data_IF_313684710586
#
_entry.id   IF_313684710586
#
_cell.length_a   1.000
_cell.length_b   1.000
_cell.length_c   1.000
_cell.angle_alpha   90.00
_cell.angle_beta   90.00
_cell.angle_gamma   90.00
#
_symmetry.space_group_name_H-M   'P 1'
#
loop_
_entity.id
_entity.type
_entity.pdbx_description
1 polymer ?
#
# COMPACT_ATOMS: atom_id res chain seq x y z
N UNK A 1 -31.98 -28.28 51.14
CA UNK A 1 -30.77 -27.43 50.47
C UNK A 1 -29.94 -27.58 49.02
N UNK A 2 -30.41 -28.01 48.08
CA UNK A 2 -30.31 -28.51 47.03
C UNK A 2 -30.07 -27.88 45.76
N UNK A 3 -31.66 -26.99 45.24
CA UNK A 3 -31.46 -26.30 44.67
C UNK A 3 -31.07 -24.74 44.68
N UNK A 4 -30.22 -23.89 45.01
CA UNK A 4 -29.73 -22.80 45.39
C UNK A 4 -28.72 -22.64 44.44
N UNK A 5 -27.45 -24.00 44.39
CA UNK A 5 -25.98 -23.79 43.76
C UNK A 5 -26.44 -24.35 42.02
N UNK A 6 -27.13 -24.97 41.91
CA UNK A 6 -27.96 -24.91 40.40
C UNK A 6 -28.30 -23.83 40.16
N UNK A 7 -29.26 -22.91 40.21
CA UNK A 7 -29.72 -21.32 39.80
C UNK A 7 -28.72 -20.67 40.25
N UNK A 8 -27.86 -20.59 41.01
CA UNK A 8 -26.38 -19.81 40.68
C UNK A 8 -25.72 -20.23 39.74
N UNK A 9 -25.17 -21.29 39.35
CA UNK A 9 -24.07 -21.79 38.72
C UNK A 9 -25.07 -21.22 36.78
N UNK A 10 -26.29 -21.52 36.97
CA UNK A 10 -26.98 -21.38 35.63
C UNK A 10 -27.33 -20.21 34.98
N UNK A 11 -27.36 -19.01 36.27
CA UNK A 11 -26.89 -17.60 36.15
C UNK A 11 -25.53 -17.49 35.63
N UNK A 12 -24.47 -17.69 36.31
CA UNK A 12 -23.34 -17.42 35.64
C UNK A 12 -23.05 -17.63 34.44
N UNK A 13 -23.53 -18.95 33.89
CA UNK A 13 -23.39 -19.54 32.71
C UNK A 13 -23.87 -18.77 31.51
N UNK A 14 -25.32 -17.97 32.30
CA UNK A 14 -26.32 -17.03 31.32
C UNK A 14 -25.35 -15.85 30.62
N UNK A 15 -24.55 -15.37 31.83
CA UNK A 15 -23.95 -13.85 31.58
C UNK A 15 -22.55 -14.49 31.16
N UNK A 16 -22.12 -15.29 31.41
CA UNK A 16 -20.49 -15.67 30.54
C UNK A 16 -20.70 -15.56 28.72
N UNK A 17 -21.92 -16.63 28.82
CA UNK A 17 -22.35 -16.38 27.32
C UNK A 17 -22.90 -15.36 26.83
N UNK A 18 -23.26 -14.35 27.38
CA UNK A 18 -23.81 -13.09 26.50
C UNK A 18 -22.49 -12.02 26.25
N UNK A 19 -21.54 -12.29 27.67
CA UNK A 19 -20.04 -11.48 27.39
C UNK A 19 -19.49 -12.28 26.71
N UNK A 20 -19.41 -13.38 26.30
CA UNK A 20 -18.23 -14.14 25.05
C UNK A 20 -19.41 -13.97 23.71
N UNK A 21 -20.80 -13.66 23.68
CA UNK A 21 -21.58 -13.49 22.17
C UNK A 21 -21.05 -11.98 22.04
N UNK A 22 -20.99 -11.04 22.81
CA UNK A 22 -20.49 -9.94 22.66
C UNK A 22 -19.44 -9.41 22.06
N UNK A 23 -18.21 -9.82 22.86
CA UNK A 23 -17.12 -9.78 22.46
C UNK A 23 -17.02 -10.72 20.79
N UNK A 24 -17.35 -11.54 20.60
CA UNK A 24 -17.77 -12.29 19.60
C UNK A 24 -17.99 -11.40 18.50
N UNK A 25 -19.21 -10.95 18.18
CA UNK A 25 -19.54 -9.74 17.16
C UNK A 25 -19.26 -8.60 17.27
N UNK A 26 -18.57 -8.31 18.38
CA UNK A 26 -17.48 -6.81 18.12
C UNK A 26 -16.34 -7.43 17.53
N UNK A 27 -16.02 -8.50 17.14
CA UNK A 27 -14.84 -9.12 16.53
C UNK A 27 -15.10 -8.97 15.23
N UNK A 28 -16.33 -9.39 14.46
CA UNK A 28 -16.58 -9.60 13.12
C UNK A 28 -16.93 -8.14 12.35
N UNK A 29 -15.20 -7.65 12.21
CA UNK A 29 -14.97 -7.19 10.76
C UNK A 29 -15.72 -5.71 10.63
N UNK A 30 -15.46 -4.88 10.60
CA UNK A 30 -15.10 -3.79 9.54
C UNK A 30 -14.17 -3.88 8.13
N UNK A 31 -14.98 -4.19 7.07
CA UNK A 31 -14.37 -4.47 5.88
C UNK A 31 -14.27 -3.07 4.90
N UNK A 32 -13.02 -2.61 5.80
CA UNK A 32 -12.81 -0.70 5.25
C UNK A 32 -12.33 -0.75 3.52
N UNK A 33 -13.64 -1.11 2.79
CA UNK A 33 -13.24 -0.97 1.29
C UNK A 33 -12.43 0.24 0.55
N UNK A 34 -11.15 0.15 0.80
CA UNK A 34 -10.61 1.54 0.84
C UNK A 34 -11.13 1.96 -0.81
N UNK A 35 -12.15 2.95 -1.36
CA UNK A 35 -12.22 3.23 -2.50
C UNK A 35 -11.05 4.04 -2.94
N UNK A 36 -10.09 3.70 -3.90
CA UNK A 36 -9.36 4.23 -4.80
C UNK A 36 -9.87 5.16 -5.95
N UNK A 37 -10.11 6.85 -6.00
CA UNK A 37 -9.98 7.86 -6.77
C UNK A 37 -9.73 8.44 -7.46
N UNK A 38 -9.69 9.11 -8.66
CA UNK A 38 -9.08 10.24 -8.95
C UNK A 38 -7.62 9.63 -9.94
N UNK A 39 -6.87 10.49 -9.45
CA UNK A 39 -5.17 10.31 -9.73
C UNK A 39 -4.28 9.35 -8.67
N UNK A 40 -5.24 9.14 -7.74
CA UNK A 40 -4.67 8.01 -6.46
C UNK A 40 -4.04 6.65 -7.29
N UNK A 41 -2.73 6.15 -7.04
CA UNK A 41 -2.20 5.15 -7.72
C UNK A 41 -2.83 4.31 -7.32
N UNK A 42 -2.77 2.85 -7.84
CA UNK A 42 -3.32 1.71 -7.65
C UNK A 42 -2.55 0.84 -8.08
N UNK A 43 -2.72 -1.15 -7.98
CA UNK A 43 -1.45 -1.97 -8.38
C UNK A 43 0.19 -1.57 -8.97
N UNK A 44 0.34 -0.75 -7.89
CA UNK A 44 1.95 -0.21 -7.51
C UNK A 44 2.59 -1.75 -7.91
N UNK A 45 3.35 -2.12 -9.18
CA UNK A 45 3.65 -3.02 -9.38
C UNK A 45 5.54 -3.06 -9.96
N UNK A 46 6.96 -3.19 -8.91
CA UNK A 46 8.36 -3.20 -9.49
C UNK A 46 8.58 -4.06 -10.34
N UNK A 47 9.36 -4.18 -11.11
CA UNK A 47 9.74 -5.53 -11.75
C UNK A 47 11.69 -4.55 -12.11
N UNK A 48 12.46 -5.54 -12.48
CA UNK A 48 13.81 -5.46 -12.97
C UNK A 48 13.53 -4.63 -14.76
N UNK A 49 14.03 -3.72 -15.01
CA UNK A 49 13.69 -3.31 -16.05
C UNK A 49 14.23 -4.13 -17.40
N UNK A 50 14.77 -3.74 -18.42
CA UNK A 50 15.04 -4.70 -19.91
C UNK A 50 16.60 -4.61 -19.55
N UNK A 51 17.30 -3.43 -19.12
CA UNK A 51 18.86 -3.55 -18.70
C UNK A 51 18.80 -3.94 -17.28
N UNK A 52 19.84 -4.53 -17.18
CA UNK A 52 20.23 -5.08 -15.84
C UNK A 52 20.32 -4.00 -14.92
N UNK A 53 20.95 -2.40 -15.21
CA UNK A 53 20.95 -2.10 -14.44
C UNK A 53 19.49 -0.80 -13.89
N UNK A 54 18.45 -1.06 -14.47
CA UNK A 54 17.27 -0.35 -14.30
C UNK A 54 15.97 -1.43 -13.77
N UNK A 55 15.13 0.09 -13.41
CA UNK A 55 13.64 -0.89 -12.63
C UNK A 55 12.44 -0.32 -13.65
N UNK A 56 11.94 -1.10 -13.66
CA UNK A 56 10.92 -0.62 -13.80
C UNK A 56 9.49 -0.89 -13.12
N UNK A 57 8.47 0.39 -13.10
CA UNK A 57 7.60 1.00 -12.03
C UNK A 57 6.58 1.18 -12.78
N UNK A 58 5.49 0.52 -12.44
CA UNK A 58 4.47 0.81 -13.32
C UNK A 58 2.95 0.74 -11.83
N UNK A 59 1.80 1.40 -12.41
CA UNK A 59 0.48 1.64 -11.77
C UNK A 59 -0.47 2.42 -12.65
N UNK A 60 -1.30 2.42 -11.70
CA UNK A 60 -2.76 2.69 -12.17
C UNK A 60 -3.41 4.26 -11.86
N UNK A 61 -4.16 4.90 -12.15
CA UNK A 61 -5.17 5.75 -12.20
C UNK A 61 -6.67 5.51 -12.76
N UNK A 62 -7.75 5.93 -12.01
CA UNK A 62 -9.49 6.36 -12.18
C UNK A 62 -9.44 7.29 -13.33
N UNK A 63 -8.93 8.29 -13.24
CA UNK A 63 -8.78 9.59 -14.21
C UNK A 63 -7.37 9.53 -15.11
N UNK A 64 -7.32 9.98 -16.02
CA UNK A 64 -5.89 10.50 -16.96
C UNK A 64 -5.31 11.64 -15.72
N UNK A 65 -3.81 11.07 -15.60
CA UNK A 65 -3.35 12.51 -15.08
C UNK A 65 -1.90 12.60 -15.11
N UNK A 66 -1.44 13.64 -15.24
CA UNK A 66 0.38 14.09 -15.41
C UNK A 66 1.10 13.21 -14.01
N UNK A 67 2.00 12.18 -14.03
CA UNK A 67 2.39 11.67 -13.10
C UNK A 67 3.71 11.32 -13.49
N UNK A 68 4.85 11.56 -12.15
CA UNK A 68 6.74 10.97 -12.19
C UNK A 68 6.60 10.26 -10.75
N UNK A 69 8.23 9.73 -11.33
CA UNK A 69 8.49 9.64 -9.88
C UNK A 69 9.36 10.60 -9.30
N UNK A 70 9.17 10.54 -7.76
CA UNK A 70 10.80 11.10 -7.16
C UNK A 70 11.06 9.93 -6.47
N UNK A 71 12.54 9.87 -6.40
CA UNK A 71 13.10 8.62 -6.15
C UNK A 71 14.73 9.23 -5.53
N UNK A 72 15.25 8.28 -4.87
CA UNK A 72 16.36 9.39 -4.00
C UNK A 72 16.94 7.62 -3.40
N UNK A 73 18.22 7.94 -2.79
CA UNK A 73 19.15 6.43 -1.76
C UNK A 73 18.59 7.06 -0.16
N UNK A 74 17.97 8.47 -0.23
CA UNK A 74 17.74 9.08 1.57
C UNK A 74 16.30 8.60 1.16
N UNK A 75 15.38 8.19 2.24
CA UNK A 75 14.19 8.09 2.41
C UNK A 75 14.00 9.57 2.86
N UNK A 76 14.23 10.49 3.60
CA UNK A 76 13.70 11.82 3.64
C UNK A 76 13.84 12.90 2.57
N UNK A 77 14.66 12.41 1.46
CA UNK A 77 15.71 13.43 0.52
C UNK A 77 15.21 12.63 -0.96
N UNK A 78 14.58 12.83 -1.54
CA UNK A 78 14.00 12.02 -2.88
C UNK A 78 14.63 13.56 -3.80
N UNK A 79 15.75 13.64 -4.64
CA UNK A 79 15.69 14.60 -5.36
C UNK A 79 15.86 14.66 -6.56
N UNK A 80 16.05 13.16 -6.65
CA UNK A 80 16.06 12.49 -8.16
C UNK A 80 14.43 12.66 -9.10
N UNK A 81 14.31 12.92 -10.42
CA UNK A 81 12.95 12.67 -11.09
C UNK A 81 13.08 11.85 -12.10
N UNK A 82 12.16 10.55 -12.28
CA UNK A 82 12.16 10.15 -13.35
C UNK A 82 10.35 9.88 -13.72
N UNK A 83 10.28 9.97 -14.94
CA UNK A 83 9.04 10.27 -16.01
C UNK A 83 8.93 9.11 -16.66
N UNK A 84 7.78 8.95 -17.57
CA UNK A 84 7.37 8.38 -18.48
C UNK A 84 7.79 8.63 -19.42
N UNK A 85 8.90 8.26 -20.68
CA UNK A 85 9.64 8.58 -21.34
C UNK A 85 8.77 7.90 -23.13
N UNK A 86 7.84 7.16 -22.86
CA UNK A 86 7.81 6.16 -24.00
C UNK A 86 6.02 5.97 -24.08
N UNK A 87 5.52 6.49 -23.29
CA UNK A 87 3.66 6.42 -23.10
C UNK A 87 3.38 7.78 -22.67
N UNK A 88 2.15 8.10 -22.82
CA UNK A 88 1.59 9.36 -22.47
C UNK A 88 1.70 9.86 -21.17
N UNK A 89 2.52 10.68 -21.02
CA UNK A 89 2.27 11.59 -19.78
C UNK A 89 1.47 12.21 -19.05
N UNK A 90 -0.43 12.25 -20.07
CA UNK A 90 -1.46 12.35 -18.75
C UNK A 90 -1.93 11.01 -19.16
N UNK A 91 -2.16 9.70 -18.85
CA UNK A 91 -2.21 8.48 -18.85
C UNK A 91 -3.31 7.91 -17.96
N UNK A 92 -3.98 6.77 -17.70
CA UNK A 92 -4.67 6.00 -16.71
C UNK A 92 -3.49 5.05 -16.18
N UNK A 93 -2.44 4.24 -17.40
CA UNK A 93 -1.78 3.67 -16.95
C UNK A 93 -0.26 4.06 -16.70
N UNK A 94 0.68 4.03 -16.49
CA UNK A 94 1.63 4.67 -16.05
C UNK A 94 2.87 3.85 -15.61
N UNK A 95 3.92 3.83 -16.99
CA UNK A 95 5.21 3.22 -16.98
C UNK A 95 6.50 4.01 -16.21
N UNK A 96 7.14 3.94 -15.62
CA UNK A 96 8.65 4.65 -15.69
C UNK A 96 9.73 3.85 -15.45
N UNK A 97 10.38 3.70 -16.16
CA UNK A 97 11.63 3.54 -15.99
C UNK A 97 12.94 4.18 -15.97
N UNK A 98 13.64 3.29 -14.51
CA UNK A 98 14.76 4.28 -13.75
C UNK A 98 16.06 3.34 -14.20
N UNK A 99 17.01 4.07 -14.72
CA UNK A 99 18.06 3.40 -14.95
C UNK A 99 19.17 3.78 -14.61
N UNK A 100 20.45 2.90 -14.62
CA UNK A 100 21.54 3.42 -13.92
C UNK A 100 21.64 3.23 -12.61
N UNK A 101 20.96 2.15 -12.20
CA UNK A 101 21.04 2.20 -10.67
C UNK A 101 22.03 0.95 -10.03
N UNK A 102 22.88 1.42 -8.82
CA UNK A 102 23.42 -0.17 -8.49
C UNK A 102 22.81 -0.85 -7.86
N UNK A 103 23.09 -2.34 -8.13
CA UNK A 103 22.17 -3.53 -7.78
C UNK A 103 21.88 -3.62 -6.66
N UNK A 104 23.15 -3.38 -5.84
CA UNK A 104 22.94 -4.18 -4.24
C UNK A 104 22.60 -3.04 -3.37
N UNK A 105 22.42 -1.66 -3.91
CA UNK A 105 21.79 -0.30 -3.29
C UNK A 105 20.16 0.07 -3.10
N UNK A 106 19.89 0.37 -1.65
CA UNK A 106 18.28 0.47 -1.53
C UNK A 106 18.56 1.74 -2.02
N UNK A 107 17.06 1.93 -2.69
CA UNK A 107 16.42 3.18 -3.23
C UNK A 107 15.14 3.33 -2.42
N UNK A 108 14.84 4.76 -2.49
CA UNK A 108 13.33 4.99 -2.18
C UNK A 108 12.66 5.69 -3.41
N UNK A 109 11.23 5.54 -3.14
CA UNK A 109 11.01 6.30 -4.06
C UNK A 109 9.17 6.68 -3.92
N UNK A 110 8.85 7.91 -4.34
CA UNK A 110 7.32 8.03 -4.25
C UNK A 110 6.47 8.58 -5.38
N UNK A 111 5.19 8.55 -5.72
CA UNK A 111 4.68 8.87 -6.94
C UNK A 111 3.84 9.75 -6.86
N UNK A 112 4.22 11.12 -7.94
CA UNK A 112 3.73 12.13 -7.54
C UNK A 112 2.58 12.20 -9.02
N UNK A 113 1.34 11.76 -8.79
CA UNK A 113 0.25 11.85 -9.42
C UNK A 113 -1.05 13.24 -9.01
N UNK A 114 -1.34 13.88 -10.18
CA UNK A 114 -2.02 14.75 -10.44
C UNK A 114 -1.94 16.06 -9.27
N UNK A 115 -0.07 16.49 -9.06
CA UNK A 115 0.13 17.05 -8.18
C UNK A 115 0.23 17.02 -6.40
N UNK A 116 -0.37 15.43 -6.29
CA UNK A 116 -0.06 15.13 -4.81
C UNK A 116 1.33 13.46 -4.68
N UNK A 117 1.61 13.49 -4.32
CA UNK A 117 2.29 12.56 -3.33
C UNK A 117 2.20 11.06 -2.94
N UNK A 118 1.79 10.39 -3.29
CA UNK A 118 1.61 8.62 -3.01
C UNK A 118 3.00 8.07 -2.34
N UNK A 119 2.99 7.05 -1.38
CA UNK A 119 3.95 6.13 -0.83
C UNK A 119 2.75 5.00 -0.31
N UNK A 120 3.44 4.33 0.52
CA UNK A 120 3.11 3.19 1.15
C UNK A 120 2.87 3.83 2.61
N UNK A 121 1.42 3.98 2.97
CA UNK A 121 1.02 4.28 4.13
C UNK A 121 1.99 6.00 4.66
N UNK A 122 1.75 6.60 3.53
CA UNK A 122 2.54 7.75 3.32
C UNK A 122 3.66 8.08 3.23
N UNK A 123 4.41 7.21 3.16
CA UNK A 123 5.89 7.64 3.19
C UNK A 123 6.69 6.28 2.25
N UNK A 124 7.79 6.93 1.62
CA UNK A 124 8.14 6.57 0.16
C UNK A 124 8.56 4.99 0.49
N UNK A 125 8.10 4.38 -1.02
CA UNK A 125 8.78 2.62 -0.90
C UNK A 125 9.65 2.56 -1.55
N UNK A 126 10.75 1.44 -0.78
CA UNK A 126 12.00 0.68 -0.36
C UNK A 126 11.89 0.16 -1.80
N UNK A 127 12.72 -0.01 -2.75
CA UNK A 127 13.58 -1.44 -3.42
C UNK A 127 14.95 -1.53 -3.57
N UNK A 128 15.26 -2.44 -4.10
CA UNK A 128 16.66 -2.72 -4.84
C UNK A 128 16.83 -3.64 -5.67
N UNK A 129 17.51 -3.55 -6.89
CA UNK A 129 17.26 -4.55 -7.94
C UNK A 129 17.75 -5.80 -7.49
N UNK A 130 18.48 -6.62 -6.65
CA UNK A 130 19.14 -7.14 -5.88
C UNK A 130 17.58 -8.53 -5.25
N UNK A 131 17.41 -7.25 -4.91
CA UNK A 131 16.06 -8.14 -4.10
C UNK A 131 14.69 -8.39 -4.91
N UNK A 132 14.30 -7.46 -6.27
CA UNK A 132 13.51 -7.92 -7.35
C UNK A 132 13.57 -9.58 -7.92
#
# INVERSE_FOLDING_TARGET
MKNRGIFTIGVVLTVLMIFVGVFVFKASGSNDSVSVEGCNPYNVEIKKGEKENSVEITWKSKTRCSAYILYGTEMKNLNLVAIDLEGDFRGKNHKVVINSLLSSKTYFFSIVSGGTTYGKDGLPISFSISSL
#
